data_IF_839537472183
#
_entry.id   IF_839537472183
#
_cell.length_a   1.000
_cell.length_b   1.000
_cell.length_c   1.000
_cell.angle_alpha   90.00
_cell.angle_beta   90.00
_cell.angle_gamma   90.00
#
_symmetry.space_group_name_H-M   'P 1'
#
loop_
_entity.id
_entity.type
_entity.pdbx_description
1 polymer ?
#
# COMPACT_ATOMS: atom_id res chain seq x y z
N UNK A 1 -20.70 13.58 4.07
CA UNK A 1 -19.48 13.44 3.36
C UNK A 1 -18.14 12.56 3.31
N UNK A 2 -17.86 12.94 5.15
CA UNK A 2 -17.07 12.38 5.91
C UNK A 2 -17.62 10.57 5.73
N UNK A 3 -18.91 10.22 5.77
CA UNK A 3 -19.02 8.45 6.01
C UNK A 3 -18.94 7.83 4.71
N UNK A 4 -19.05 8.82 3.46
CA UNK A 4 -18.42 8.07 2.21
C UNK A 4 -17.17 7.64 2.25
N UNK A 5 -16.18 8.71 2.75
CA UNK A 5 -14.80 8.61 2.73
C UNK A 5 -14.26 7.59 3.59
N UNK A 6 -14.80 7.16 4.53
CA UNK A 6 -14.86 5.91 5.78
C UNK A 6 -15.76 4.61 5.14
N UNK A 7 -15.93 5.11 4.76
CA UNK A 7 -17.79 3.88 4.54
C UNK A 7 -17.40 2.64 3.60
N UNK A 8 -17.35 1.29 4.09
CA UNK A 8 -16.89 0.11 3.47
C UNK A 8 -18.30 -0.30 3.49
N UNK A 9 -18.13 -0.60 2.01
CA UNK A 9 -19.45 -1.77 1.76
C UNK A 9 -19.10 -3.04 2.09
N UNK A 10 -20.18 -3.90 3.19
CA UNK A 10 -19.41 -5.75 3.26
C UNK A 10 -20.50 -6.69 2.44
N UNK A 11 -20.68 -6.05 1.35
CA UNK A 11 -21.11 -7.40 0.29
C UNK A 11 -20.11 -8.31 -0.35
N UNK A 12 -20.34 -9.73 -0.55
CA UNK A 12 -19.41 -9.99 -1.04
C UNK A 12 -18.58 -9.80 -2.36
N UNK A 13 -19.05 -9.18 -3.31
CA UNK A 13 -18.33 -8.59 -4.44
C UNK A 13 -17.34 -7.36 -4.09
N UNK A 14 -17.33 -6.80 -3.23
CA UNK A 14 -16.33 -5.80 -2.93
C UNK A 14 -15.38 -6.44 -2.00
N UNK A 15 -15.83 -7.34 -1.30
CA UNK A 15 -14.72 -8.03 -0.66
C UNK A 15 -13.81 -8.87 -1.05
N UNK A 16 -14.20 -9.86 -2.09
CA UNK A 16 -12.91 -10.35 -2.68
C UNK A 16 -12.52 -9.27 -3.61
N UNK A 17 -12.78 -8.64 -4.05
CA UNK A 17 -12.26 -7.51 -4.90
C UNK A 17 -10.86 -7.20 -3.70
N UNK A 18 -11.12 -6.53 -2.68
CA UNK A 18 -10.21 -5.92 -1.84
C UNK A 18 -9.20 -7.21 -1.30
N UNK A 19 -9.93 -8.10 -0.99
CA UNK A 19 -8.77 -9.12 -1.14
C UNK A 19 -7.74 -9.71 -1.99
N UNK A 20 -8.57 -9.40 -3.14
CA UNK A 20 -7.38 -9.93 -4.46
C UNK A 20 -6.17 -9.09 -4.75
N UNK A 21 -6.73 -7.67 -4.35
CA UNK A 21 -5.51 -6.92 -4.56
C UNK A 21 -4.48 -6.88 -3.20
N UNK A 22 -5.52 -6.71 -2.05
CA UNK A 22 -4.41 -6.68 -0.71
C UNK A 22 -3.04 -7.94 -1.40
N UNK A 23 -3.78 -9.17 -1.85
CA UNK A 23 -3.14 -10.26 -1.90
C UNK A 23 -1.40 -10.64 -2.60
N UNK A 24 -2.07 -9.41 -3.70
CA UNK A 24 -1.05 -9.24 -5.06
C UNK A 24 -0.41 -8.26 -4.53
N UNK A 25 -0.62 -7.47 -3.82
CA UNK A 25 0.25 -6.08 -3.39
C UNK A 25 0.93 -6.47 -1.68
N UNK A 26 0.59 -7.12 -0.96
CA UNK A 26 1.15 -7.18 0.14
C UNK A 26 2.63 -7.77 -0.08
N UNK A 27 2.50 -8.69 -0.40
CA UNK A 27 4.29 -9.12 -0.92
C UNK A 27 5.04 -8.18 -1.36
N UNK A 28 4.72 -7.04 -2.45
CA UNK A 28 5.39 -5.97 -2.48
C UNK A 28 5.79 -5.18 -1.60
N UNK A 29 5.01 -4.60 -1.04
CA UNK A 29 4.80 -3.60 0.44
C UNK A 29 5.93 -4.58 1.66
N UNK A 30 5.93 -5.89 1.55
CA UNK A 30 6.54 -6.61 2.54
C UNK A 30 8.02 -6.98 2.02
N UNK A 31 8.35 -7.13 0.73
CA UNK A 31 9.84 -7.08 0.33
C UNK A 31 10.13 -5.66 0.77
N UNK A 32 9.73 -4.21 0.58
CA UNK A 32 10.25 -3.36 0.54
C UNK A 32 10.52 -2.45 1.66
N UNK A 33 9.38 -3.04 3.16
CA UNK A 33 9.36 -2.60 4.42
C UNK A 33 10.10 -3.85 5.56
N UNK A 34 9.52 -4.77 5.30
CA UNK A 34 10.32 -5.75 6.00
C UNK A 34 11.31 -6.54 5.38
N UNK A 35 11.64 -6.42 4.36
CA UNK A 35 12.76 -7.18 3.29
C UNK A 35 12.21 -8.87 3.50
N UNK A 36 11.17 -8.81 3.20
CA UNK A 36 10.34 -10.38 3.25
C UNK A 36 10.83 -10.95 1.91
N UNK A 37 10.86 -12.31 1.45
CA UNK A 37 10.98 -12.76 0.12
C UNK A 37 11.95 -12.45 -0.62
N UNK A 38 13.13 -11.89 0.34
CA UNK A 38 14.74 -11.47 -0.15
C UNK A 38 14.58 -10.22 -0.74
N UNK A 39 13.36 -9.68 -0.19
CA UNK A 39 13.67 -8.04 -0.48
C UNK A 39 14.86 -7.49 0.16
N UNK A 40 14.74 -5.88 -0.84
CA UNK A 40 16.11 -5.04 -0.08
C UNK A 40 15.42 -4.47 1.61
N UNK A 41 14.36 -4.91 1.71
CA UNK A 41 13.45 -4.11 3.40
C UNK A 41 13.99 -2.31 3.16
N UNK A 42 13.09 -1.83 4.14
CA UNK A 42 13.05 -0.42 4.26
C UNK A 42 14.54 0.61 4.05
N UNK A 43 15.35 0.26 4.83
CA UNK A 43 16.82 0.94 4.84
C UNK A 43 17.35 0.48 3.38
N UNK A 44 17.56 -0.35 2.55
CA UNK A 44 17.87 -0.63 1.05
C UNK A 44 16.77 -0.35 0.13
N UNK A 45 15.44 -0.51 -0.01
CA UNK A 45 14.61 0.30 -0.83
C UNK A 45 14.60 1.80 -0.52
N UNK A 46 14.59 2.85 0.31
CA UNK A 46 14.91 3.91 1.24
C UNK A 46 16.17 4.38 0.22
N UNK A 47 17.16 3.61 0.73
CA UNK A 47 18.51 4.25 0.24
C UNK A 47 18.68 4.65 -1.42
N UNK A 48 17.71 3.34 -2.24
CA UNK A 48 17.87 3.22 -3.47
C UNK A 48 16.89 3.91 -4.09
N UNK A 49 15.70 4.69 -3.20
CA UNK A 49 15.00 6.15 -4.14
C UNK A 49 15.80 7.61 -3.74
N UNK A 50 16.17 7.84 -2.95
CA UNK A 50 16.90 8.43 -2.03
C UNK A 50 18.33 8.99 -3.50
N UNK A 51 18.78 7.69 -3.63
CA UNK A 51 20.00 7.86 -4.50
C UNK A 51 19.69 7.88 -6.16
N UNK A 52 18.55 7.87 -6.52
CA UNK A 52 17.82 7.66 -7.75
C UNK A 52 17.14 9.08 -7.67
N UNK A 53 17.35 10.27 -6.68
CA UNK A 53 16.99 11.89 -6.69
C UNK A 53 15.48 11.15 -6.13
N UNK A 54 14.80 11.04 -5.78
CA UNK A 54 13.12 10.68 -5.33
C UNK A 54 13.01 11.75 -4.05
N UNK A 55 12.77 12.65 -3.74
CA UNK A 55 12.48 12.97 -2.60
C UNK A 55 12.19 12.13 -1.21
N UNK A 56 12.88 11.97 -0.49
CA UNK A 56 13.01 10.93 0.56
C UNK A 56 11.65 10.73 1.36
N UNK A 57 10.81 12.32 1.91
CA UNK A 57 9.34 12.15 2.39
C UNK A 57 8.30 11.10 1.15
N UNK A 58 8.63 11.46 0.48
CA UNK A 58 7.67 10.91 -0.58
C UNK A 58 7.96 9.32 -1.08
N UNK A 59 9.18 9.03 -0.89
CA UNK A 59 9.40 7.77 -1.29
C UNK A 59 9.31 6.75 0.31
N UNK A 60 9.14 7.54 1.48
CA UNK A 60 8.96 6.79 2.48
C UNK A 60 7.20 6.74 2.39
N UNK A 61 6.37 7.79 1.61
CA UNK A 61 5.05 7.62 2.31
C UNK A 61 4.78 6.81 0.80
N UNK A 62 5.22 6.64 -0.21
CA UNK A 62 5.36 5.29 -0.89
C UNK A 62 5.13 3.90 -0.51
N UNK A 63 6.49 3.72 0.20
CA UNK A 63 6.39 2.48 0.86
C UNK A 63 5.91 2.47 1.96
N UNK A 64 5.18 3.46 2.64
CA UNK A 64 4.03 3.21 3.96
C UNK A 64 2.66 2.76 3.26
N UNK A 65 2.44 3.71 2.27
CA UNK A 65 1.52 3.23 1.47
C UNK A 65 0.81 1.72 0.52
N UNK A 66 2.00 1.28 0.44
CA UNK A 66 2.27 -0.07 -0.62
C UNK A 66 2.64 -1.09 0.45
N UNK A 67 2.88 -1.18 1.60
CA UNK A 67 2.73 -1.52 2.50
C UNK A 67 1.35 -1.74 3.41
N UNK A 68 1.14 -0.73 4.18
CA UNK A 68 -0.42 -0.40 4.57
C UNK A 68 -1.76 -0.71 4.27
N UNK A 69 -1.62 -0.34 3.03
CA UNK A 69 -3.07 -0.08 2.22
C UNK A 69 -3.33 -1.65 1.85
N UNK A 70 -2.70 -2.58 1.44
CA UNK A 70 -3.21 -3.99 1.43
C UNK A 70 -3.69 -4.36 2.60
N UNK A 71 -3.61 -3.93 4.13
CA UNK A 71 -3.94 -4.37 5.55
C UNK A 71 -4.80 -3.36 5.99
N UNK A 72 -5.46 -2.13 5.25
CA UNK A 72 -6.28 -1.66 5.51
C UNK A 72 -7.59 -2.01 4.36
N UNK A 73 -6.99 -2.60 3.36
CA UNK A 73 -8.56 -3.25 2.56
C UNK A 73 -8.91 -4.83 3.18
N UNK A 74 -7.93 -5.15 3.42
CA UNK A 74 -7.90 -6.50 4.22
C UNK A 74 -9.12 -6.35 5.35
N UNK A 75 -8.78 -5.73 6.23
CA UNK A 75 -9.24 -4.97 7.25
C UNK A 75 -10.87 -4.55 7.18
N UNK A 76 -10.74 -3.48 6.24
CA UNK A 76 -11.89 -2.57 5.38
C UNK A 76 -11.99 -1.58 6.79
N UNK A 77 -11.02 -0.78 7.13
CA UNK A 77 -10.09 0.30 7.04
C UNK A 77 -9.89 1.40 6.33
N UNK A 78 -10.53 2.78 6.32
CA UNK A 78 -10.28 3.42 4.85
C UNK A 78 -9.74 3.00 4.07
N UNK A 79 -10.51 1.91 3.28
CA UNK A 79 -10.40 1.25 1.80
C UNK A 79 -10.08 2.03 0.67
N UNK A 80 -10.95 3.45 0.63
CA UNK A 80 -10.67 3.94 -0.58
C UNK A 80 -9.47 5.05 -0.45
N UNK A 81 -8.81 5.33 0.54
CA UNK A 81 -7.78 5.79 1.13
C UNK A 81 -6.51 4.93 0.94
N UNK A 82 -6.80 3.84 1.20
CA UNK A 82 -5.98 2.48 0.84
C UNK A 82 -5.70 1.94 -0.30
N UNK A 83 -7.00 2.24 -1.11
CA UNK A 83 -6.81 2.11 -2.72
C UNK A 83 -6.25 3.22 -3.33
N UNK A 84 -6.85 4.12 -2.88
CA UNK A 84 -5.61 5.75 -3.21
C UNK A 84 -4.53 5.53 -3.50
N UNK A 85 -3.58 5.31 -2.22
CA UNK A 85 -2.67 4.96 -2.36
C UNK A 85 -1.77 4.07 -3.14
N UNK A 86 -2.32 2.93 -2.86
CA UNK A 86 -1.63 1.83 -3.79
C UNK A 86 -1.79 2.52 -5.23
N UNK A 87 -2.96 3.33 -5.44
CA UNK A 87 -3.37 3.50 -7.04
C UNK A 87 -1.89 4.24 -7.27
N UNK A 88 -1.89 5.73 -6.76
CA UNK A 88 -0.57 6.53 -6.58
C UNK A 88 0.83 5.67 -6.76
N UNK A 89 1.21 4.55 -6.12
CA UNK A 89 2.43 4.11 -5.60
C UNK A 89 2.32 3.33 -7.63
N UNK A 90 1.19 2.63 -7.81
CA UNK A 90 1.54 2.22 -9.20
C UNK A 90 1.59 3.11 -10.66
N UNK A 91 1.34 4.49 -10.14
CA UNK A 91 1.24 5.25 -11.27
C UNK A 91 2.80 6.19 -11.29
N UNK A 92 3.48 5.99 -10.02
CA UNK A 92 4.99 6.74 -10.54
C UNK A 92 6.15 5.77 -10.42
#
# INVERSE_FOLDING_TARGET
MIDWLVGTNGGVVPLILRLTIAAVMFPHGAQKTLGWFGGNGFRGTMAYFTKSGFPPALAFLAVMAEFLGPLGLVIGLLTRVAALGIAVVMLV
#
